data_IF_113841550524
#
_entry.id   IF_113841550524
#
_cell.length_a   1.000
_cell.length_b   1.000
_cell.length_c   1.000
_cell.angle_alpha   90.00
_cell.angle_beta   90.00
_cell.angle_gamma   90.00
#
_symmetry.space_group_name_H-M   'P 1'
#
loop_
_entity.id
_entity.type
_entity.pdbx_description
1 polymer ?
#
# COMPACT_ATOMS: atom_id res chain seq x y z
N UNK A 1 -3.64 32.10 5.54
CA UNK A 1 -4.31 32.45 6.88
C UNK A 1 -5.72 31.54 6.72
N UNK A 2 -5.97 30.40 7.35
CA UNK A 2 -7.24 29.91 6.61
C UNK A 2 -8.26 30.72 7.66
N UNK A 3 -9.10 30.78 7.21
CA UNK A 3 -10.18 32.01 7.75
C UNK A 3 -11.35 30.72 8.62
N UNK A 4 -10.85 30.87 10.34
CA UNK A 4 -11.39 30.21 11.29
C UNK A 4 -12.70 30.13 11.37
N UNK A 5 -13.22 31.07 10.54
CA UNK A 5 -14.68 31.47 10.63
C UNK A 5 -15.69 29.78 9.71
N UNK A 6 -14.94 29.15 9.17
CA UNK A 6 -15.09 27.95 8.27
C UNK A 6 -15.30 26.65 9.16
N UNK A 7 -14.49 26.52 10.10
CA UNK A 7 -13.67 25.57 11.22
C UNK A 7 -15.21 25.70 12.43
N UNK A 8 -15.77 26.92 12.51
CA UNK A 8 -16.65 27.50 13.30
C UNK A 8 -17.82 27.21 13.33
N UNK A 9 -18.22 27.03 12.02
CA UNK A 9 -19.94 27.70 11.33
C UNK A 9 -20.60 25.81 11.81
N UNK A 10 -20.22 24.87 11.65
CA UNK A 10 -20.94 23.38 12.07
C UNK A 10 -21.04 23.41 13.62
N UNK A 11 -20.29 23.83 14.35
CA UNK A 11 -20.64 23.67 15.70
C UNK A 11 -21.59 24.77 16.10
N UNK A 12 -21.63 26.03 15.47
CA UNK A 12 -22.35 27.05 15.86
C UNK A 12 -24.26 26.55 15.08
N UNK A 13 -24.32 25.92 13.87
CA UNK A 13 -25.27 25.41 13.78
C UNK A 13 -25.86 24.45 14.83
N UNK A 14 -25.02 23.11 15.08
CA UNK A 14 -25.31 22.51 15.82
C UNK A 14 -25.62 23.10 17.58
N UNK A 15 -24.93 24.05 18.16
CA UNK A 15 -26.06 24.79 19.29
C UNK A 15 -27.19 25.30 18.53
N UNK A 16 -27.14 26.16 17.71
CA UNK A 16 -29.02 25.96 17.51
C UNK A 16 -29.91 25.60 17.28
N UNK A 17 -30.01 24.06 16.30
CA UNK A 17 -30.61 23.22 16.00
C UNK A 17 -31.01 22.43 17.45
N UNK A 18 -29.84 22.34 18.65
CA UNK A 18 -30.13 21.46 19.74
C UNK A 18 -31.20 22.74 20.72
N UNK A 19 -31.02 23.65 20.59
CA UNK A 19 -31.74 24.64 21.13
C UNK A 19 -33.02 24.67 21.21
N UNK A 20 -33.07 24.58 19.66
CA UNK A 20 -34.72 24.25 18.58
C UNK A 20 -35.37 23.60 18.97
N UNK A 21 -35.11 22.28 19.13
CA UNK A 21 -35.29 21.14 19.74
C UNK A 21 -35.25 20.87 20.93
N UNK A 22 -34.71 21.14 21.68
CA UNK A 22 -34.98 21.27 23.38
C UNK A 22 -36.05 22.14 23.40
N UNK A 23 -36.11 23.16 22.83
CA UNK A 23 -37.27 24.08 22.66
C UNK A 23 -38.69 23.24 22.57
N UNK A 24 -38.63 22.35 21.83
CA UNK A 24 -39.65 21.89 20.76
C UNK A 24 -40.38 20.80 21.68
N UNK A 25 -39.21 19.73 22.38
CA UNK A 25 -39.56 18.74 23.57
C UNK A 25 -40.04 19.22 24.67
N UNK A 26 -39.53 20.30 24.96
CA UNK A 26 -40.15 20.79 26.01
C UNK A 26 -41.45 21.82 26.19
N UNK A 27 -41.89 22.21 25.19
CA UNK A 27 -43.41 22.61 25.24
C UNK A 27 -43.99 21.21 25.05
N UNK A 28 -43.96 20.39 24.35
CA UNK A 28 -44.49 19.06 24.16
C UNK A 28 -44.71 18.35 25.10
N UNK A 29 -43.70 18.13 26.01
CA UNK A 29 -43.87 17.58 27.35
C UNK A 29 -44.77 18.60 28.27
N UNK A 30 -44.43 20.16 28.05
CA UNK A 30 -45.47 21.02 29.24
C UNK A 30 -46.75 20.58 28.51
N UNK A 31 -47.42 20.84 27.68
CA UNK A 31 -48.78 20.86 26.86
C UNK A 31 -49.11 19.35 26.98
N UNK A 32 -48.54 18.22 26.89
CA UNK A 32 -48.71 16.46 27.23
C UNK A 32 -48.46 16.34 28.34
N UNK A 33 -48.96 16.81 29.45
CA UNK A 33 -48.63 16.65 31.19
C UNK A 33 -48.97 14.97 31.48
N UNK A 34 -49.66 14.63 31.15
CA UNK A 34 -50.48 13.39 31.29
C UNK A 34 -50.08 11.79 30.72
N UNK A 35 -49.05 12.12 29.56
CA UNK A 35 -48.78 11.14 28.85
C UNK A 35 -46.93 11.10 28.35
N UNK A 36 -46.20 11.79 29.33
CA UNK A 36 -44.72 12.25 30.07
C UNK A 36 -43.98 10.83 29.37
N UNK A 37 -44.34 9.40 30.25
CA UNK A 37 -43.79 8.19 30.17
C UNK A 37 -43.45 7.97 28.77
N UNK A 38 -44.66 8.06 28.03
CA UNK A 38 -45.10 7.26 26.31
C UNK A 38 -43.74 8.55 26.00
N UNK A 39 -43.91 9.75 26.25
CA UNK A 39 -42.89 10.58 25.54
C UNK A 39 -41.34 10.49 25.35
N UNK A 40 -41.02 10.81 26.54
CA UNK A 40 -39.91 10.29 27.17
C UNK A 40 -38.67 9.09 26.62
N UNK A 41 -39.75 8.21 26.34
CA UNK A 41 -39.27 6.34 26.03
C UNK A 41 -39.17 6.69 24.37
N UNK A 42 -40.05 7.17 23.88
CA UNK A 42 -39.63 7.78 22.19
C UNK A 42 -38.73 8.79 22.00
N UNK A 43 -38.20 9.78 22.51
CA UNK A 43 -37.16 10.50 22.63
C UNK A 43 -36.09 9.92 23.05
N UNK A 44 -35.88 9.17 24.49
CA UNK A 44 -34.92 8.09 24.38
C UNK A 44 -34.57 7.22 23.46
N UNK A 45 -35.51 6.59 22.65
CA UNK A 45 -35.11 5.37 21.83
C UNK A 45 -34.80 6.28 20.28
N UNK A 46 -35.42 6.93 19.92
CA UNK A 46 -34.54 8.14 18.60
C UNK A 46 -33.34 8.42 19.36
N UNK A 47 -33.10 9.07 20.49
CA UNK A 47 -31.83 9.73 20.62
C UNK A 47 -30.68 8.28 20.41
N UNK A 48 -31.09 7.14 21.05
CA UNK A 48 -30.09 6.10 21.27
C UNK A 48 -30.06 5.11 20.05
N UNK A 49 -30.82 4.90 18.89
CA UNK A 49 -31.14 5.40 17.34
C UNK A 49 -30.10 5.73 16.94
N UNK A 50 -30.19 7.21 17.29
CA UNK A 50 -29.57 7.95 16.46
C UNK A 50 -28.08 7.76 16.79
N UNK A 51 -27.39 7.70 17.89
CA UNK A 51 -26.39 7.63 18.39
C UNK A 51 -25.36 6.76 17.86
N UNK A 52 -26.60 5.05 17.75
CA UNK A 52 -25.75 4.09 16.93
C UNK A 52 -25.31 4.24 15.72
N UNK A 53 -26.17 5.20 15.39
CA UNK A 53 -25.42 5.17 13.65
C UNK A 53 -24.36 6.12 13.76
N UNK A 54 -24.43 6.96 14.57
CA UNK A 54 -22.84 7.97 14.18
C UNK A 54 -21.59 7.26 15.21
N UNK A 55 -21.90 6.23 15.93
CA UNK A 55 -21.18 5.21 16.45
C UNK A 55 -20.71 4.48 15.35
N UNK A 56 -21.53 3.88 14.30
CA UNK A 56 -21.60 3.15 13.37
C UNK A 56 -20.76 4.23 12.11
N UNK A 57 -20.89 5.42 11.96
CA UNK A 57 -19.87 5.99 10.89
C UNK A 57 -18.88 6.60 11.39
N UNK A 58 -19.05 6.79 12.82
CA UNK A 58 -17.37 7.15 13.44
C UNK A 58 -16.71 5.47 12.91
N UNK A 59 -16.94 4.36 13.04
CA UNK A 59 -15.91 3.13 13.22
C UNK A 59 -16.07 3.03 11.39
N UNK A 60 -16.69 3.26 11.05
CA UNK A 60 -16.34 3.64 9.13
C UNK A 60 -15.25 4.21 8.54
N UNK A 61 -15.38 5.24 9.19
CA UNK A 61 -14.13 6.21 9.55
C UNK A 61 -13.02 5.97 9.49
N UNK A 62 -12.80 5.90 10.35
CA UNK A 62 -11.61 4.99 11.11
C UNK A 62 -11.13 3.74 10.57
N UNK A 63 -11.40 3.19 10.20
CA UNK A 63 -11.36 1.95 9.09
C UNK A 63 -10.95 2.41 8.28
N UNK A 64 -11.99 3.24 7.12
CA UNK A 64 -11.67 4.17 6.17
C UNK A 64 -9.71 4.58 6.32
N UNK A 65 -9.68 5.39 7.03
CA UNK A 65 -8.67 6.18 7.47
C UNK A 65 -7.15 5.33 7.81
N UNK A 66 -7.73 3.93 8.54
CA UNK A 66 -6.85 2.93 8.77
C UNK A 66 -6.32 2.25 7.71
N UNK A 67 -7.13 1.78 6.77
CA UNK A 67 -6.91 1.05 5.74
C UNK A 67 -6.05 2.40 4.63
N UNK A 68 -6.15 3.56 4.59
CA UNK A 68 -5.49 4.29 3.97
C UNK A 68 -4.08 4.63 4.26
N UNK A 69 -4.24 4.99 5.83
CA UNK A 69 -2.57 4.71 6.32
C UNK A 69 -2.02 3.65 6.12
N UNK A 70 -2.68 2.10 6.09
CA UNK A 70 -1.62 1.15 5.87
C UNK A 70 -1.54 0.88 4.54
N UNK A 71 -2.08 1.65 3.40
CA UNK A 71 -1.65 1.34 1.68
C UNK A 71 -0.38 1.39 1.77
N UNK A 72 0.13 0.62 1.25
CA UNK A 72 1.18 0.50 1.08
C UNK A 72 1.51 0.16 -0.15
N UNK A 73 2.08 1.39 -1.22
CA UNK A 73 2.05 1.07 -2.67
C UNK A 73 3.69 0.70 -3.05
N UNK A 74 3.89 -0.61 -4.00
CA UNK A 74 5.07 -0.74 -4.24
C UNK A 74 5.31 -0.54 -5.67
N UNK A 75 6.27 0.48 -6.51
CA UNK A 75 6.57 0.49 -7.69
C UNK A 75 7.95 0.34 -8.17
N UNK A 76 8.36 -1.19 -8.82
CA UNK A 76 9.64 -1.39 -9.46
C UNK A 76 9.81 -0.73 -10.09
N UNK A 77 11.07 -0.25 -10.41
CA UNK A 77 11.68 0.83 -11.24
C UNK A 77 12.76 0.21 -12.05
N UNK A 78 12.99 0.13 -13.47
CA UNK A 78 13.89 -0.20 -13.93
C UNK A 78 14.32 0.69 -15.29
N UNK A 79 15.88 0.48 -15.03
CA UNK A 79 16.52 1.20 -15.66
C UNK A 79 17.54 0.56 -16.89
N UNK A 80 18.14 0.41 -17.41
CA UNK A 80 19.77 -0.10 -18.44
C UNK A 80 20.32 0.68 -18.13
N UNK A 81 22.01 0.47 -18.37
CA UNK A 81 22.94 1.17 -18.28
C UNK A 81 23.87 0.48 -18.62
N UNK A 82 25.33 1.25 -19.65
CA UNK A 82 26.56 0.59 -19.28
C UNK A 82 27.09 0.53 -18.03
N UNK A 83 27.79 -0.75 -18.22
CA UNK A 83 28.77 -1.24 -16.92
C UNK A 83 29.89 -0.40 -17.36
N UNK A 84 30.58 0.41 -15.72
CA UNK A 84 31.26 1.49 -15.80
C UNK A 84 32.82 0.57 -14.70
N UNK A 85 33.51 0.97 -15.23
CA UNK A 85 34.95 0.31 -13.88
C UNK A 85 35.30 1.57 -13.63
N UNK A 86 35.28 2.13 -12.60
CA UNK A 86 36.47 3.22 -12.53
C UNK A 86 37.91 2.89 -12.04
N UNK A 87 38.92 3.21 -12.47
CA UNK A 87 40.14 2.46 -12.84
C UNK A 87 40.55 3.24 -11.17
N UNK A 88 41.91 3.19 -11.00
CA UNK A 88 42.88 3.50 -9.36
C UNK A 88 42.94 5.05 -9.95
N UNK A 89 43.67 5.34 -11.19
CA UNK A 89 43.37 6.84 -11.38
C UNK A 89 42.30 7.34 -11.71
N UNK A 90 41.45 7.31 -11.08
CA UNK A 90 39.43 7.23 -11.42
C UNK A 90 39.42 7.88 -12.41
N UNK A 91 39.90 7.43 -13.17
CA UNK A 91 39.14 7.13 -15.17
C UNK A 91 37.45 6.03 -15.04
N UNK A 92 36.82 6.89 -15.40
CA UNK A 92 35.59 5.77 -15.86
C UNK A 92 35.47 5.30 -16.98
N UNK A 93 35.99 3.77 -17.16
CA UNK A 93 36.16 3.04 -18.26
C UNK A 93 34.58 2.98 -18.67
N UNK A 94 34.08 2.42 -19.93
CA UNK A 94 32.33 2.25 -19.98
C UNK A 94 33.05 0.59 -21.17
N UNK A 95 32.51 0.00 -20.61
CA UNK A 95 32.19 -1.48 -21.26
C UNK A 95 31.42 -1.01 -22.23
N UNK A 96 31.16 -2.15 -23.03
CA UNK A 96 30.34 -1.86 -23.75
C UNK A 96 28.97 -3.03 -23.53
N UNK A 97 29.27 -3.43 -22.18
CA UNK A 97 28.70 -4.46 -21.83
C UNK A 97 27.13 -3.38 -21.62
N UNK A 98 26.30 -3.84 -21.02
CA UNK A 98 24.52 -3.39 -20.47
C UNK A 98 24.66 -4.27 -18.68
N UNK A 99 24.02 -3.29 -18.13
CA UNK A 99 23.54 -4.02 -16.99
C UNK A 99 21.66 -3.61 -16.81
N UNK A 100 21.07 -4.33 -16.39
CA UNK A 100 19.95 -4.33 -15.97
C UNK A 100 19.88 -3.68 -14.74
N UNK A 101 19.12 -2.54 -14.13
CA UNK A 101 19.22 -1.78 -12.71
C UNK A 101 17.72 -1.77 -12.08
N UNK A 102 17.74 -2.24 -11.37
CA UNK A 102 16.18 -2.68 -10.59
C UNK A 102 16.47 -2.20 -9.32
N UNK A 103 15.42 -0.97 -8.74
CA UNK A 103 14.64 -1.07 -7.83
C UNK A 103 13.51 -0.60 -7.35
N UNK A 104 12.98 -0.35 -6.15
CA UNK A 104 11.89 0.03 -6.29
C UNK A 104 11.52 1.18 -5.00
N UNK A 105 10.17 1.75 -5.01
CA UNK A 105 10.09 2.83 -4.75
C UNK A 105 8.55 2.95 -3.75
N UNK A 106 8.72 3.28 -2.47
CA UNK A 106 7.27 3.10 -1.48
C UNK A 106 6.69 4.66 -2.35
N UNK A 107 5.36 4.41 -2.41
CA UNK A 107 4.55 5.82 -3.47
C UNK A 107 3.41 5.62 -2.34
N UNK A 108 3.01 4.77 -1.26
CA UNK A 108 2.35 4.57 -0.35
C UNK A 108 2.19 5.80 1.01
N UNK A 109 1.63 5.80 2.02
CA UNK A 109 2.12 6.89 2.85
C UNK A 109 2.60 6.24 4.29
N UNK A 110 2.33 4.77 4.14
CA UNK A 110 3.82 4.20 5.23
C UNK A 110 4.83 3.49 4.84
N UNK A 111 5.76 3.20 5.74
CA UNK A 111 6.96 2.85 5.90
C UNK A 111 6.23 1.08 5.70
N UNK A 112 7.12 0.49 4.93
CA UNK A 112 7.08 -1.15 4.53
C UNK A 112 8.65 -1.90 4.46
N UNK A 113 8.58 -3.18 4.68
CA UNK A 113 9.61 -3.38 4.23
C UNK A 113 9.71 -4.33 2.76
N UNK A 114 10.94 -4.49 1.98
CA UNK A 114 10.44 -5.38 0.58
C UNK A 114 11.78 -6.35 0.63
N UNK A 115 11.60 -6.87 0.09
CA UNK A 115 12.89 -8.24 -0.60
C UNK A 115 12.67 -8.36 -1.70
N UNK A 116 13.80 -7.91 -2.93
CA UNK A 116 14.04 -8.38 -4.39
C UNK A 116 14.02 -10.24 -3.77
N UNK A 117 13.06 -10.86 -4.61
CA UNK A 117 12.87 -12.44 -4.86
C UNK A 117 14.03 -12.84 -5.93
N UNK A 118 13.69 -11.90 -6.99
CA UNK A 118 14.55 -12.55 -8.20
C UNK A 118 13.81 -11.70 -9.65
N UNK A 119 13.93 -13.04 -10.68
CA UNK A 119 13.97 -12.96 -12.18
C UNK A 119 13.03 -13.90 -12.36
N UNK A 120 11.91 -14.02 -13.17
CA UNK A 120 11.46 -15.00 -13.50
C UNK A 120 10.61 -14.52 -14.57
N UNK A 121 9.85 -15.89 -15.89
CA UNK A 121 9.53 -15.89 -16.17
C UNK A 121 7.66 -14.87 -15.77
N UNK A 122 6.84 -14.36 -16.55
CA UNK A 122 5.61 -13.48 -16.85
C UNK A 122 4.77 -15.14 -16.30
N UNK A 123 5.25 -16.62 -16.81
CA UNK A 123 3.81 -17.63 -16.09
C UNK A 123 4.48 -17.90 -14.55
N UNK A 124 5.39 -18.19 -14.49
CA UNK A 124 6.05 -18.47 -13.05
C UNK A 124 5.15 -17.58 -12.45
N UNK A 125 5.96 -15.73 -12.60
CA UNK A 125 5.47 -14.69 -11.83
C UNK A 125 3.83 -14.84 -11.36
N UNK A 126 2.74 -15.42 -12.26
CA UNK A 126 1.92 -15.36 -12.36
C UNK A 126 1.19 -16.70 -10.96
N UNK A 127 1.55 -17.96 -11.09
CA UNK A 127 1.41 -18.95 -10.38
C UNK A 127 1.68 -18.49 -8.84
N UNK A 128 3.15 -17.46 -8.79
CA UNK A 128 3.87 -17.23 -7.26
C UNK A 128 2.78 -16.14 -6.92
N UNK A 129 2.53 -15.14 -7.94
CA UNK A 129 1.27 -14.35 -7.32
C UNK A 129 -0.25 -15.48 -6.75
N UNK A 130 -0.52 -15.77 -7.22
CA UNK A 130 -1.94 -16.96 -7.41
C UNK A 130 -1.64 -17.54 -6.17
N UNK A 131 -0.63 -18.50 -5.98
CA UNK A 131 -0.74 -19.38 -4.59
C UNK A 131 -0.74 -18.16 -3.68
N UNK A 132 0.03 -17.56 -3.18
CA UNK A 132 0.62 -16.32 -2.26
C UNK A 132 -1.14 -15.48 -2.19
N UNK A 133 -1.66 -14.94 -3.34
CA UNK A 133 -3.22 -14.77 -2.44
C UNK A 133 -4.20 -15.82 -2.01
N UNK A 134 -4.23 -16.61 -3.05
CA UNK A 134 -4.57 -18.14 -1.66
C UNK A 134 -4.55 -18.51 -1.07
N UNK A 135 -2.63 -18.35 -0.26
CA UNK A 135 -2.46 -18.44 0.92
C UNK A 135 -2.88 -17.54 2.17
N UNK A 136 -2.79 -16.77 1.69
CA UNK A 136 -3.61 -15.48 1.83
C UNK A 136 -5.61 -15.37 2.23
N UNK A 137 -5.92 -16.48 1.37
CA UNK A 137 -7.18 -16.55 2.03
C UNK A 137 -7.52 -17.81 2.75
N UNK A 138 -7.08 -19.06 2.14
CA UNK A 138 -7.15 -20.10 2.88
C UNK A 138 -6.16 -20.49 4.16
N UNK A 139 -5.43 -20.01 4.13
CA UNK A 139 -3.93 -20.45 5.29
C UNK A 139 -3.16 -21.33 5.05
N UNK A 140 -3.21 -22.03 3.65
CA UNK A 140 -2.56 -23.42 3.59
C UNK A 140 -1.40 -23.03 2.76
N UNK A 141 -0.78 -23.45 2.97
CA UNK A 141 1.09 -23.49 2.06
C UNK A 141 1.22 -24.12 1.09
N UNK A 142 1.35 -23.34 0.00
CA UNK A 142 1.70 -23.75 -1.33
C UNK A 142 2.96 -23.65 -1.89
N UNK A 143 3.92 -24.76 -2.36
CA UNK A 143 5.16 -24.81 -2.99
C UNK A 143 5.21 -23.47 -4.03
N UNK A 144 6.28 -22.54 -3.94
CA UNK A 144 6.17 -21.58 -5.11
C UNK A 144 7.48 -22.38 -6.08
N UNK A 145 7.28 -22.56 -7.16
CA UNK A 145 8.01 -22.78 -8.44
C UNK A 145 9.68 -21.41 -7.98
N UNK A 146 10.87 -22.37 -8.64
CA UNK A 146 12.01 -21.47 -8.66
C UNK A 146 11.89 -20.22 -9.46
N UNK A 147 11.83 -19.43 -8.42
CA UNK A 147 12.63 -17.99 -9.12
C UNK A 147 14.22 -18.01 -9.35
N UNK A 148 15.13 -17.42 -10.34
CA UNK A 148 15.95 -17.40 -10.26
C UNK A 148 16.53 -16.22 -9.87
N UNK A 149 16.95 -16.58 -8.07
CA UNK A 149 18.06 -15.33 -7.44
C UNK A 149 19.50 -15.39 -7.99
N UNK A 150 20.02 -14.47 -8.48
CA UNK A 150 21.18 -13.84 -8.51
C UNK A 150 22.29 -14.45 -7.35
N UNK A 151 22.30 -15.49 -6.48
CA UNK A 151 22.61 -15.23 -5.22
C UNK A 151 24.34 -14.65 -5.30
N UNK A 152 25.15 -14.80 -6.21
CA UNK A 152 26.39 -14.38 -6.50
C UNK A 152 26.83 -12.85 -6.57
N UNK A 153 25.36 -12.03 -6.55
CA UNK A 153 25.30 -10.62 -6.71
C UNK A 153 24.98 -9.61 -5.04
N UNK A 154 24.43 -10.54 -4.46
CA UNK A 154 23.86 -10.04 -3.41
C UNK A 154 24.30 -10.44 -2.28
N UNK A 155 25.36 -10.29 -1.09
CA UNK A 155 24.80 -10.88 0.27
C UNK A 155 23.44 -10.74 0.93
N UNK A 156 23.44 -11.85 1.01
CA UNK A 156 21.80 -12.94 2.08
C UNK A 156 21.07 -11.67 2.04
N UNK A 157 19.86 -11.82 1.09
CA UNK A 157 18.86 -10.58 0.67
C UNK A 157 17.67 -10.65 2.15
N UNK A 158 17.93 -9.83 2.96
CA UNK A 158 17.05 -9.43 3.57
C UNK A 158 16.20 -8.38 3.34
N UNK A 159 14.75 -8.29 4.40
CA UNK A 159 14.11 -7.44 3.81
C UNK A 159 14.85 -5.61 4.12
N UNK A 160 14.53 -5.08 3.29
CA UNK A 160 15.25 -3.73 3.65
C UNK A 160 13.95 -2.84 3.83
N UNK A 161 13.85 -1.44 4.41
CA UNK A 161 13.19 -0.82 4.64
C UNK A 161 13.13 -0.01 3.93
N UNK A 162 12.14 0.65 3.40
CA UNK A 162 11.53 1.65 2.52
C UNK A 162 10.79 2.27 2.95
N UNK A 163 11.44 3.60 3.28
CA UNK A 163 10.04 5.15 3.41
C UNK A 163 9.45 5.44 2.21
N UNK A 164 8.05 5.99 2.72
CA UNK A 164 7.08 7.07 1.78
C UNK A 164 8.08 7.95 1.02
N UNK A 165 8.08 7.40 -0.33
CA UNK A 165 8.63 8.54 -1.61
C UNK A 165 10.09 8.04 -1.16
N UNK A 166 11.13 6.82 -0.75
CA UNK A 166 12.41 7.01 -0.40
C UNK A 166 12.35 5.43 -1.76
N UNK A 167 13.94 5.49 -2.05
CA UNK A 167 14.11 4.15 -3.40
C UNK A 167 14.68 3.11 -2.40
N UNK A 168 14.22 1.92 -2.77
CA UNK A 168 14.97 0.72 -1.87
C UNK A 168 16.67 0.56 -2.92
N UNK A 169 17.32 -0.46 -2.18
CA UNK A 169 18.42 -0.63 -2.60
C UNK A 169 18.69 -0.81 -4.66
N UNK A 170 19.52 0.13 -4.91
CA UNK A 170 19.74 -0.40 -6.36
C UNK A 170 20.19 -1.97 -6.64
N UNK A 171 19.80 -2.57 -7.42
CA UNK A 171 20.37 -4.16 -7.97
C UNK A 171 20.59 -4.09 -9.43
N UNK A 172 21.93 -3.90 -9.70
CA UNK A 172 22.28 -4.16 -10.84
C UNK A 172 22.78 -5.79 -11.55
N UNK A 173 22.43 -6.04 -12.34
CA UNK A 173 22.34 -7.64 -12.97
C UNK A 173 22.74 -7.45 -14.38
N UNK A 174 23.98 -7.70 -14.67
CA UNK A 174 25.14 -7.26 -16.02
C UNK A 174 23.88 -8.32 -16.97
N UNK A 175 23.44 -7.91 -18.55
CA UNK A 175 22.84 -8.84 -18.95
C UNK A 175 22.93 -9.65 -20.01
N UNK A 176 24.50 -10.13 -20.03
CA UNK A 176 24.95 -10.72 -20.11
C UNK A 176 24.60 -12.43 -19.45
N UNK A 177 24.08 -12.43 -18.01
CA UNK A 177 24.48 -13.12 -17.13
C UNK A 177 22.62 -13.13 -17.45
N UNK A 178 21.94 -12.75 -17.51
CA UNK A 178 20.69 -12.43 -18.11
C UNK A 178 20.17 -13.50 -19.45
N UNK A 179 20.86 -13.24 -20.29
CA UNK A 179 21.19 -13.92 -21.08
C UNK A 179 21.71 -15.60 -20.97
N UNK A 180 22.35 -15.47 -20.48
CA UNK A 180 23.37 -17.21 -20.28
C UNK A 180 21.96 -17.94 -19.33
N UNK A 181 21.40 -17.22 -18.64
CA UNK A 181 19.93 -17.71 -17.55
C UNK A 181 18.67 -18.12 -18.32
N UNK A 182 18.42 -16.87 -19.55
CA UNK A 182 16.99 -17.01 -19.86
C UNK A 182 17.37 -16.90 -21.65
N UNK A 183 17.97 -17.72 -22.21
CA UNK A 183 18.59 -17.90 -23.31
C UNK A 183 17.52 -17.69 -24.46
N UNK A 184 16.18 -18.25 -24.13
CA UNK A 184 15.40 -18.23 -25.46
C UNK A 184 13.39 -17.40 -24.68
N UNK A 185 13.50 -16.70 -23.39
CA UNK A 185 12.95 -16.38 -22.80
C UNK A 185 12.88 -14.45 -22.79
N UNK A 186 14.15 -14.17 -22.84
CA UNK A 186 14.09 -12.54 -22.93
C UNK A 186 13.22 -11.45 -22.64
N UNK A 187 12.02 -11.59 -24.27
CA UNK A 187 10.95 -10.99 -24.11
C UNK A 187 9.65 -11.15 -22.65
N UNK A 188 9.72 -12.19 -22.00
CA UNK A 188 8.74 -12.28 -20.86
C UNK A 188 9.32 -12.51 -19.62
N UNK A 189 10.48 -11.59 -18.82
CA UNK A 189 11.07 -11.49 -18.01
C UNK A 189 10.29 -10.39 -16.98
N UNK A 190 10.02 -11.07 -15.71
CA UNK A 190 9.62 -10.25 -14.67
C UNK A 190 10.61 -10.29 -13.86
N UNK A 191 10.94 -9.05 -13.27
CA UNK A 191 11.64 -8.72 -11.89
C UNK A 191 10.71 -8.65 -10.90
N UNK A 192 11.05 -9.52 -9.69
CA UNK A 192 10.00 -9.69 -8.85
C UNK A 192 10.10 -9.57 -7.36
N UNK A 193 9.75 -8.63 -6.67
CA UNK A 193 9.70 -8.46 -5.21
C UNK A 193 8.80 -9.30 -4.37
N UNK A 194 8.96 -8.94 -3.01
CA UNK A 194 7.78 -9.16 -1.78
C UNK A 194 8.23 -8.13 -0.76
N UNK A 195 7.07 -8.02 0.04
CA UNK A 195 6.40 -7.48 0.92
C UNK A 195 6.72 -8.10 2.37
N UNK A 196 6.58 -7.45 3.58
CA UNK A 196 6.58 -8.82 4.69
C UNK A 196 5.28 -9.22 4.86
N UNK A 197 4.35 -9.10 4.18
CA UNK A 197 3.46 -9.58 3.92
C UNK A 197 3.03 -10.14 3.33
N UNK A 198 4.07 -10.70 2.41
CA UNK A 198 3.76 -11.80 1.28
C UNK A 198 2.93 -11.19 0.06
N UNK A 199 2.83 -9.60 0.16
CA UNK A 199 1.97 -9.33 -1.09
C UNK A 199 3.45 -9.37 -2.77
N UNK A 200 3.43 -9.91 -3.37
CA UNK A 200 4.08 -10.03 -4.39
C UNK A 200 3.83 -9.03 -5.40
N UNK A 201 5.16 -8.74 -5.71
CA UNK A 201 4.68 -6.90 -6.99
C UNK A 201 5.82 -7.71 -8.08
N UNK A 202 5.15 -7.53 -8.95
CA UNK A 202 6.05 -7.85 -10.68
C UNK A 202 6.11 -6.92 -11.26
N UNK A 203 7.45 -6.83 -12.31
CA UNK A 203 7.54 -5.96 -13.33
C UNK A 203 8.03 -5.94 -14.55
N UNK A 204 7.19 -6.30 -15.85
CA UNK A 204 7.97 -6.99 -16.75
C UNK A 204 8.90 -6.12 -17.09
N UNK A 205 10.30 -6.72 -17.85
CA UNK A 205 11.54 -5.96 -18.52
C UNK A 205 11.71 -5.95 -19.56
N UNK A 206 11.24 -4.44 -20.10
CA UNK A 206 11.34 -4.36 -21.63
C UNK A 206 12.49 -3.94 -22.21
N UNK A 207 13.66 -4.72 -21.98
CA UNK A 207 15.02 -4.56 -22.45
C UNK A 207 14.90 -4.23 -24.31
N UNK A 208 15.37 -2.86 -24.59
CA UNK A 208 15.35 -2.84 -25.99
C UNK A 208 16.79 -2.79 -26.32
N UNK A 209 16.29 -3.72 -27.52
CA UNK A 209 17.87 -4.28 -28.63
C UNK A 209 18.16 -2.37 -28.86
#
# INVERSE_FOLDING_TARGET
>A
MGNKWIRKMPLLVLVVFSTIIGSIIGFIIVHNYHDIGSIADWVSGVGSLGAIWFVHLQIKQQADQFNYQNANHFEIILNDRLISEKNDDGVILYSGNRELVCSGTNSGVSTSSFKFIGICNVTTYQIVKNNHEEMKKDHKYREDPEIYDFDFLIEERKFETVYPGEISKEIAIPLSKLEESFKNEKENLVVVYMDVLGNIYGREVNIKD
#
